data_IF_415825658402
#
_entry.id   IF_415825658402
#
_cell.length_a   1.000
_cell.length_b   1.000
_cell.length_c   1.000
_cell.angle_alpha   90.00
_cell.angle_beta   90.00
_cell.angle_gamma   90.00
#
_symmetry.space_group_name_H-M   'P 1'
#
loop_
_entity.id
_entity.type
_entity.pdbx_description
1 polymer ?
#
# COMPACT_ATOMS: atom_id res chain seq x y z
N UNK A 1 -56.18 -18.45 -39.42
CA UNK A 1 -54.67 -18.28 -38.52
C UNK A 1 -53.93 -18.78 -39.23
N UNK A 2 -53.08 -17.72 -39.24
CA UNK A 2 -51.92 -17.67 -39.54
C UNK A 2 -50.67 -17.39 -38.67
N UNK A 3 -49.89 -17.89 -37.54
CA UNK A 3 -49.24 -17.74 -36.74
C UNK A 3 -47.53 -18.25 -37.53
N UNK A 4 -46.99 -16.89 -37.47
CA UNK A 4 -45.26 -17.41 -38.09
C UNK A 4 -44.78 -16.16 -38.91
N UNK A 5 -44.29 -15.63 -38.52
CA UNK A 5 -43.60 -14.41 -39.20
C UNK A 5 -42.75 -13.90 -38.01
N UNK A 6 -42.00 -13.89 -37.13
CA UNK A 6 -41.36 -13.00 -36.05
C UNK A 6 -40.24 -14.05 -35.68
N UNK A 7 -39.75 -14.89 -36.08
CA UNK A 7 -38.69 -16.13 -35.81
C UNK A 7 -37.44 -15.99 -36.99
N UNK A 8 -38.12 -15.63 -38.14
CA UNK A 8 -36.98 -15.48 -39.26
C UNK A 8 -36.07 -14.53 -40.00
N UNK A 9 -36.41 -13.09 -39.30
CA UNK A 9 -35.79 -12.05 -39.41
C UNK A 9 -34.83 -11.74 -38.08
N UNK A 10 -34.58 -12.01 -37.19
CA UNK A 10 -33.71 -12.09 -36.27
C UNK A 10 -32.14 -12.82 -36.44
N UNK A 11 -32.54 -14.10 -37.04
CA UNK A 11 -31.05 -14.70 -37.19
C UNK A 11 -30.17 -14.28 -38.65
N UNK A 12 -30.69 -13.81 -39.36
CA UNK A 12 -30.02 -13.48 -40.52
C UNK A 12 -28.87 -12.17 -40.06
N UNK A 13 -29.55 -11.00 -39.37
CA UNK A 13 -28.48 -10.23 -38.94
C UNK A 13 -27.60 -10.79 -38.10
N UNK A 14 -27.30 -11.57 -37.76
CA UNK A 14 -26.15 -12.22 -36.39
C UNK A 14 -25.20 -12.81 -37.15
N UNK A 15 -25.66 -13.18 -38.69
CA UNK A 15 -24.71 -13.82 -39.09
C UNK A 15 -23.62 -12.96 -40.88
N UNK A 16 -24.07 -11.98 -41.04
CA UNK A 16 -23.75 -10.90 -41.62
C UNK A 16 -22.59 -9.86 -40.99
N UNK A 17 -22.28 -10.10 -39.62
CA UNK A 17 -21.31 -9.10 -38.95
C UNK A 17 -20.08 -9.68 -39.17
N UNK A 18 -19.79 -11.00 -39.48
CA UNK A 18 -18.49 -11.58 -38.51
C UNK A 18 -17.80 -11.83 -40.06
N UNK A 19 -17.68 -11.38 -40.76
CA UNK A 19 -17.10 -11.64 -42.02
C UNK A 19 -16.30 -10.30 -42.76
N UNK A 20 -16.25 -9.05 -41.70
CA UNK A 20 -14.91 -8.06 -42.28
C UNK A 20 -13.57 -8.21 -41.23
N UNK A 21 -13.04 -8.88 -42.13
CA UNK A 21 -11.10 -8.96 -41.40
C UNK A 21 -10.87 -7.70 -41.12
N UNK A 22 -11.19 -6.65 -40.22
CA UNK A 22 -10.83 -5.47 -39.79
C UNK A 22 -9.18 -5.99 -39.41
N UNK A 23 -8.51 -5.90 -39.53
CA UNK A 23 -7.18 -6.21 -39.15
C UNK A 23 -7.26 -5.49 -37.82
N UNK A 24 -7.54 -6.55 -36.83
CA UNK A 24 -7.08 -6.16 -35.65
C UNK A 24 -6.07 -5.69 -35.42
N UNK A 25 -5.32 -4.77 -35.21
CA UNK A 25 -4.24 -3.72 -34.64
C UNK A 25 -4.18 -4.28 -33.24
N UNK A 26 -3.81 -5.59 -33.02
CA UNK A 26 -3.42 -6.00 -31.72
C UNK A 26 -2.13 -5.35 -31.37
N UNK A 27 -2.29 -3.85 -31.11
CA UNK A 27 -1.89 -3.02 -30.15
C UNK A 27 -1.91 -3.74 -29.14
N UNK A 28 -0.09 -4.39 -28.55
CA UNK A 28 -0.30 -5.05 -27.64
C UNK A 28 -0.54 -4.19 -26.46
N UNK A 29 -1.96 -4.36 -25.27
CA UNK A 29 -2.09 -3.77 -25.08
C UNK A 29 -1.18 -3.92 -23.27
N UNK A 30 -0.37 -2.49 -23.68
CA UNK A 30 0.72 -2.48 -22.74
C UNK A 30 0.32 -2.21 -21.13
N UNK A 31 0.11 -3.62 -20.57
CA UNK A 31 -0.77 -3.57 -18.84
C UNK A 31 0.31 -3.00 -18.59
N UNK A 32 1.95 -3.23 -18.53
CA UNK A 32 2.84 -2.84 -18.28
C UNK A 32 2.66 -1.20 -17.79
N UNK A 33 2.21 -0.16 -18.87
CA UNK A 33 2.40 1.43 -18.61
C UNK A 33 1.20 1.64 -17.77
N UNK A 34 -0.32 0.98 -17.85
CA UNK A 34 -1.24 1.40 -17.44
C UNK A 34 -0.93 0.99 -15.39
N UNK A 35 -0.28 -0.66 -15.47
CA UNK A 35 0.21 -1.13 -14.42
C UNK A 35 0.78 0.08 -13.34
N UNK A 36 2.12 0.09 -14.27
CA UNK A 36 2.54 1.46 -13.27
C UNK A 36 2.80 2.39 -12.99
N UNK A 37 1.91 3.35 -14.20
CA UNK A 37 1.01 4.47 -13.81
C UNK A 37 0.07 4.68 -12.52
N UNK A 38 -0.80 3.22 -12.64
CA UNK A 38 -1.69 2.78 -11.43
C UNK A 38 -0.99 2.75 -10.38
N UNK A 39 -0.33 1.79 -10.29
CA UNK A 39 0.83 0.93 -9.11
C UNK A 39 1.71 2.39 -8.61
N UNK A 40 2.69 3.09 -9.29
CA UNK A 40 3.32 4.13 -8.52
C UNK A 40 2.05 5.58 -8.01
N UNK A 41 0.93 5.73 -8.55
CA UNK A 41 -0.06 6.27 -7.57
C UNK A 41 -0.21 5.66 -6.11
N UNK A 42 -0.70 4.17 -6.68
CA UNK A 42 -0.88 3.74 -5.29
C UNK A 42 -0.02 3.30 -4.53
N UNK A 43 1.54 3.16 -4.66
CA UNK A 43 2.29 2.44 -3.77
C UNK A 43 2.78 4.08 -3.30
N UNK A 44 2.99 5.23 -3.64
CA UNK A 44 2.67 6.32 -3.37
C UNK A 44 1.65 6.49 -2.23
N UNK A 45 1.03 6.67 -2.39
CA UNK A 45 -0.34 6.64 -1.41
C UNK A 45 -0.60 5.51 -0.28
N UNK A 46 0.74 4.73 -0.11
CA UNK A 46 0.85 3.66 0.95
C UNK A 46 2.32 4.54 1.93
N UNK A 47 3.27 5.42 0.99
CA UNK A 47 3.92 5.84 2.72
C UNK A 47 2.47 6.94 3.24
N UNK A 48 3.23 7.05 4.59
CA UNK A 48 2.45 7.68 5.21
C UNK A 48 3.61 8.39 6.47
N UNK A 49 3.66 9.52 6.22
CA UNK A 49 4.29 10.62 7.54
C UNK A 49 3.37 11.35 8.48
N UNK A 50 2.75 10.73 9.36
CA UNK A 50 1.94 11.31 10.85
C UNK A 50 2.87 11.81 11.96
N UNK A 51 2.40 12.88 12.34
CA UNK A 51 2.98 13.39 13.42
C UNK A 51 2.07 12.81 15.12
N UNK A 52 2.98 11.99 16.05
CA UNK A 52 2.33 11.60 16.96
C UNK A 52 3.06 11.88 18.55
N UNK A 53 1.95 12.00 19.39
CA UNK A 53 2.58 12.58 20.48
C UNK A 53 3.46 11.37 21.69
N UNK A 54 4.96 10.94 21.98
CA UNK A 54 5.06 9.88 22.89
C UNK A 54 5.44 10.87 24.41
N UNK A 55 5.10 10.34 25.33
CA UNK A 55 5.59 11.06 26.52
C UNK A 55 5.45 12.03 26.67
N UNK A 56 4.66 12.71 25.93
CA UNK A 56 4.43 14.39 25.86
C UNK A 56 5.22 15.02 25.63
N UNK A 57 5.94 14.58 24.22
CA UNK A 57 7.04 14.65 23.43
C UNK A 57 6.54 14.94 21.66
N UNK A 58 6.51 15.25 21.42
CA UNK A 58 6.05 15.54 19.32
C UNK A 58 7.23 14.82 18.99
N UNK A 59 6.73 13.70 18.09
CA UNK A 59 7.59 12.77 17.24
C UNK A 59 6.65 12.64 16.08
N UNK A 60 7.52 12.11 15.01
CA UNK A 60 7.27 11.95 13.79
C UNK A 60 6.91 10.55 13.46
N UNK A 61 6.07 9.91 13.30
CA UNK A 61 6.48 8.09 12.83
C UNK A 61 5.99 8.26 11.59
N UNK A 62 7.16 7.94 10.56
CA UNK A 62 6.98 7.73 8.89
C UNK A 62 7.09 6.16 8.79
N UNK A 63 6.36 5.94 7.99
CA UNK A 63 6.18 4.46 7.07
C UNK A 63 6.26 4.61 5.75
N UNK A 64 7.32 3.57 5.32
CA UNK A 64 7.26 3.50 3.64
C UNK A 64 7.16 2.07 3.26
N UNK A 65 6.56 1.94 1.77
CA UNK A 65 6.51 0.55 1.47
C UNK A 65 7.94 0.17 0.63
N UNK A 66 8.28 -1.26 0.92
CA UNK A 66 9.61 -1.63 -0.03
C UNK A 66 9.48 -2.96 -0.30
N UNK A 67 9.60 -2.66 -1.91
CA UNK A 67 9.28 -4.33 -2.66
C UNK A 67 10.52 -5.24 -2.33
N UNK A 68 9.96 -6.30 -1.33
CA UNK A 68 11.54 -7.32 -1.77
C UNK A 68 10.93 -8.44 -2.04
N UNK A 69 11.78 -9.36 -2.79
CA UNK A 69 11.20 -10.77 -3.10
C UNK A 69 10.24 -11.01 -4.16
N UNK A 70 9.38 -9.33 -4.57
CA UNK A 70 8.29 -9.69 -5.47
C UNK A 70 7.01 -9.59 -4.38
N UNK A 71 7.39 -9.12 -3.10
CA UNK A 71 6.35 -9.36 -1.86
C UNK A 71 6.64 -7.75 -1.45
N UNK A 72 5.18 -7.52 -1.08
CA UNK A 72 5.12 -5.82 -0.35
C UNK A 72 5.37 -6.20 0.77
N UNK A 73 6.52 -5.48 1.06
CA UNK A 73 7.26 -4.84 3.17
C UNK A 73 7.57 -3.57 3.09
N UNK A 74 7.01 -3.62 4.53
CA UNK A 74 7.41 -2.18 5.19
C UNK A 74 8.25 -1.87 6.02
N UNK A 75 8.99 -0.57 6.06
CA UNK A 75 9.44 -0.21 6.99
C UNK A 75 8.79 1.10 7.57
N UNK A 76 8.98 1.14 9.10
CA UNK A 76 8.58 2.47 9.78
C UNK A 76 10.25 2.83 10.74
N UNK A 77 9.76 4.04 10.73
CA UNK A 77 10.63 5.13 11.69
C UNK A 77 10.06 5.89 12.58
N UNK A 78 10.14 5.87 13.90
CA UNK A 78 10.17 6.92 14.88
C UNK A 78 10.92 7.46 15.35
N UNK A 79 10.78 9.05 15.26
CA UNK A 79 12.21 9.62 15.26
C UNK A 79 11.14 11.28 16.66
N UNK A 80 11.67 11.84 18.10
CA UNK A 80 11.02 12.58 18.12
C UNK A 80 12.23 13.80 17.78
N UNK A 81 12.24 14.72 17.03
CA UNK A 81 13.19 15.61 17.07
C UNK A 81 12.97 16.84 18.71
N UNK A 82 14.05 17.57 19.03
CA UNK A 82 14.43 18.55 20.08
C UNK A 82 14.37 17.78 21.01
N UNK A 83 14.20 16.54 21.51
CA UNK A 83 13.96 15.50 22.74
C UNK A 83 14.86 14.24 22.57
N UNK A 84 15.35 13.49 21.99
CA UNK A 84 16.58 12.70 21.42
C UNK A 84 16.93 12.61 20.17
N UNK A 85 18.15 12.29 20.49
CA UNK A 85 18.55 11.47 19.05
C UNK A 85 18.35 10.17 18.79
N UNK A 86 17.82 9.62 19.85
CA UNK A 86 17.70 7.94 19.22
C UNK A 86 15.64 7.55 18.62
N UNK A 87 16.19 6.77 17.75
CA UNK A 87 15.23 6.53 16.67
C UNK A 87 14.87 5.19 16.76
N UNK A 88 13.62 4.85 16.80
CA UNK A 88 13.15 3.29 16.22
C UNK A 88 12.83 3.03 14.93
N UNK A 89 13.82 2.23 14.54
CA UNK A 89 13.80 1.88 12.60
C UNK A 89 13.05 0.15 13.06
N UNK A 90 12.41 -0.26 11.87
CA UNK A 90 12.07 -1.83 11.45
C UNK A 90 11.99 -2.01 9.98
N UNK A 91 12.30 -3.38 9.37
CA UNK A 91 12.18 -3.41 8.13
C UNK A 91 11.80 -4.80 8.29
N UNK A 92 11.33 -4.95 6.74
CA UNK A 92 10.84 -6.35 6.93
C UNK A 92 9.08 -6.86 6.82
N UNK A 93 7.96 -5.90 7.89
CA UNK A 93 7.12 -6.64 8.00
C UNK A 93 6.00 -6.42 6.96
N UNK A 94 4.92 -7.43 6.49
CA UNK A 94 4.12 -7.92 5.84
C UNK A 94 2.84 -6.87 5.83
N UNK A 95 2.63 -6.29 7.15
CA UNK A 95 1.59 -5.50 7.33
C UNK A 95 1.89 -3.47 8.17
N UNK A 96 1.21 -2.98 7.59
CA UNK A 96 1.65 -1.41 7.61
C UNK A 96 1.85 -1.16 8.93
N UNK A 97 0.23 -1.74 9.93
CA UNK A 97 0.62 -1.34 11.09
C UNK A 97 1.50 -2.06 12.14
N UNK A 98 1.88 -3.40 11.65
CA UNK A 98 2.86 -4.04 12.23
C UNK A 98 4.19 -3.09 12.28
N UNK A 99 4.66 -2.70 11.44
CA UNK A 99 5.68 -2.18 11.30
C UNK A 99 5.92 -0.88 11.87
N UNK A 100 4.56 -0.16 11.95
CA UNK A 100 4.72 1.23 12.91
C UNK A 100 4.80 0.68 14.25
N UNK A 101 3.45 -0.33 15.06
CA UNK A 101 3.66 -0.72 16.34
C UNK A 101 5.46 -1.32 16.91
N UNK A 102 5.81 -1.46 15.73
CA UNK A 102 7.23 -2.15 15.93
C UNK A 102 8.49 -1.06 16.35
N UNK A 103 8.20 -0.15 15.28
CA UNK A 103 8.86 0.66 15.29
C UNK A 103 9.29 1.88 16.64
N UNK A 104 7.59 1.86 17.05
CA UNK A 104 7.24 2.26 18.43
C UNK A 104 7.83 1.95 19.07
N UNK A 105 7.65 -0.04 19.40
CA UNK A 105 8.47 -0.20 20.64
C UNK A 105 9.89 -0.65 20.31
N UNK A 106 10.49 -0.58 19.72
CA UNK A 106 11.91 -0.35 19.66
C UNK A 106 12.45 0.95 20.00
N UNK A 107 11.96 2.33 19.70
CA UNK A 107 12.10 3.42 19.79
C UNK A 107 11.77 3.17 21.47
N UNK A 108 10.68 2.94 22.20
CA UNK A 108 10.73 3.11 23.50
C UNK A 108 11.71 2.49 24.40
N UNK A 109 11.78 1.16 23.51
CA UNK A 109 13.26 0.46 24.63
C UNK A 109 14.59 1.06 24.25
N UNK A 110 15.20 1.74 23.43
CA UNK A 110 16.23 2.38 23.04
C UNK A 110 15.76 3.50 24.46
N UNK A 111 14.74 4.18 24.72
CA UNK A 111 14.59 5.18 25.32
C UNK A 111 14.69 4.93 26.77
N UNK A 112 14.15 3.92 26.99
CA UNK A 112 14.11 3.17 28.52
C UNK A 112 15.49 2.65 28.74
N UNK A 113 16.29 2.03 28.05
CA UNK A 113 17.82 2.20 28.36
C UNK A 113 18.98 2.99 28.42
N UNK A 114 18.48 4.32 27.75
CA UNK A 114 19.11 5.21 28.19
C UNK A 114 18.23 6.31 29.19
N UNK A 115 17.69 5.52 30.13
CA UNK A 115 17.11 5.97 31.15
C UNK A 115 16.22 7.67 31.02
N UNK A 116 15.63 7.91 29.74
CA UNK A 116 15.13 9.13 29.61
C UNK A 116 13.64 8.46 29.76
N UNK A 117 13.12 7.39 30.37
CA UNK A 117 12.07 7.06 30.63
C UNK A 117 12.05 5.70 31.55
N UNK A 118 11.29 5.54 32.67
CA UNK A 118 10.90 4.54 33.46
C UNK A 118 10.26 3.24 32.60
N UNK A 119 10.23 2.43 33.02
CA UNK A 119 9.68 0.47 32.91
C UNK A 119 8.37 0.82 33.20
N UNK A 120 7.91 1.36 34.16
CA UNK A 120 6.91 1.44 34.72
C UNK A 120 5.97 2.81 33.50
N UNK A 121 6.47 3.70 32.97
CA UNK A 121 5.91 4.74 32.35
C UNK A 121 5.69 3.89 30.68
N UNK A 122 6.52 3.08 29.94
CA UNK A 122 7.08 2.66 29.21
C UNK A 122 6.23 1.51 29.03
N UNK A 123 5.24 0.62 30.04
CA UNK A 123 5.09 -0.52 30.34
C UNK A 123 3.73 -0.18 29.42
N UNK A 124 2.96 0.72 28.46
CA UNK A 124 1.56 0.41 27.73
C UNK A 124 2.12 0.44 26.48
N UNK A 125 3.15 0.79 26.15
CA UNK A 125 4.27 0.47 24.66
C UNK A 125 4.99 -0.62 24.34
N UNK A 126 5.35 -1.95 25.45
CA UNK A 126 6.35 -3.03 24.99
C UNK A 126 5.79 -4.08 25.49
#
# INVERSE_FOLDING_TARGET
>A
MVRGCLATVVVVVVVGVCLNPTPAQAGSFDFSSLLSSVANTAIKRLFVEREIDLFDHYCVLSRSPHIYSWELKFEATVTCPGWTPEKGRVRGYSSPTSAEREATKDFVQKIVRRGLVTREEASEWL
#
